data_IF_757310142384
#
_entry.id   IF_757310142384
#
_cell.length_a   1.000
_cell.length_b   1.000
_cell.length_c   1.000
_cell.angle_alpha   90.00
_cell.angle_beta   90.00
_cell.angle_gamma   90.00
#
_symmetry.space_group_name_H-M   'P 1'
#
loop_
_entity.id
_entity.type
_entity.pdbx_description
1 polymer ?
#
# COMPACT_ATOMS: atom_id res chain seq x y z
N UNK A 1 16.24 24.27 7.38
CA UNK A 1 17.11 24.87 7.88
C UNK A 1 16.82 25.89 8.51
N UNK A 2 16.39 26.55 9.74
CA UNK A 2 15.67 27.48 10.27
C UNK A 2 16.79 28.45 10.80
N UNK A 3 17.03 29.41 10.73
CA UNK A 3 18.00 30.18 11.20
C UNK A 3 18.10 30.50 12.33
N UNK A 4 18.94 30.36 13.06
CA UNK A 4 19.28 30.30 14.71
C UNK A 4 19.09 32.08 15.01
N UNK A 5 19.15 32.60 13.85
CA UNK A 5 19.88 34.49 14.38
C UNK A 5 19.04 35.57 13.38
N UNK A 6 18.14 35.30 13.81
CA UNK A 6 16.79 36.53 13.36
C UNK A 6 15.78 36.48 14.54
N UNK A 7 15.08 37.80 14.16
CA UNK A 7 13.87 38.47 14.74
C UNK A 7 12.87 38.11 15.25
N UNK A 8 13.00 36.74 14.36
CA UNK A 8 11.35 36.17 14.63
C UNK A 8 11.55 34.72 15.42
N UNK A 9 10.19 34.72 15.85
CA UNK A 9 10.35 33.76 17.14
C UNK A 9 10.72 32.12 16.45
N UNK A 10 12.28 31.71 17.76
CA UNK A 10 12.91 30.62 17.36
C UNK A 10 12.09 29.66 17.52
N UNK A 11 12.09 28.72 16.59
CA UNK A 11 11.37 26.99 16.37
C UNK A 11 12.03 26.29 17.62
N UNK A 12 12.98 26.67 18.21
CA UNK A 12 13.93 26.05 19.37
C UNK A 12 12.87 26.73 20.53
N UNK A 13 12.33 26.96 20.59
CA UNK A 13 10.98 27.73 21.80
C UNK A 13 9.03 27.27 21.57
N UNK A 14 9.31 26.41 20.76
CA UNK A 14 8.06 25.68 20.23
C UNK A 14 7.72 24.51 20.62
N UNK A 15 6.68 24.73 22.33
CA UNK A 15 6.57 23.70 23.25
C UNK A 15 6.01 22.36 22.58
N UNK A 16 5.68 21.67 21.32
CA UNK A 16 5.25 20.94 20.32
C UNK A 16 6.91 20.29 20.11
N UNK A 17 8.01 20.75 19.59
CA UNK A 17 8.94 20.73 19.18
C UNK A 17 9.70 20.20 20.73
N UNK A 18 9.93 21.20 21.49
CA UNK A 18 10.43 20.77 22.93
C UNK A 18 10.14 19.53 23.74
N UNK A 19 8.31 19.14 23.57
CA UNK A 19 7.95 17.76 24.07
C UNK A 19 8.56 16.73 22.84
N UNK A 20 8.48 17.22 22.05
CA UNK A 20 9.25 15.83 20.54
C UNK A 20 10.90 15.90 21.40
N UNK A 21 11.39 16.53 21.61
CA UNK A 21 13.24 16.65 21.75
C UNK A 21 13.43 16.18 23.29
N UNK A 22 12.12 16.04 24.29
CA UNK A 22 12.31 15.56 25.75
C UNK A 22 12.10 14.16 25.68
N UNK A 23 11.40 13.46 24.97
CA UNK A 23 11.10 12.47 24.61
C UNK A 23 12.17 11.29 24.56
N UNK A 24 11.77 10.72 25.15
CA UNK A 24 13.09 9.71 25.39
C UNK A 24 13.12 8.66 24.08
N UNK A 25 14.34 8.12 23.87
CA UNK A 25 13.99 6.70 22.39
C UNK A 25 15.39 5.97 22.95
N UNK A 26 15.21 4.40 22.43
CA UNK A 26 15.39 3.55 22.96
C UNK A 26 17.09 3.13 22.07
N UNK A 27 17.52 4.06 21.60
CA UNK A 27 18.19 4.70 20.96
C UNK A 27 19.26 5.83 20.98
N UNK A 28 20.59 5.91 19.99
CA UNK A 28 20.66 7.26 20.10
C UNK A 28 20.45 7.91 18.95
N UNK A 29 19.83 9.02 19.25
CA UNK A 29 19.54 9.87 18.44
C UNK A 29 20.26 10.83 17.83
N UNK A 30 20.65 10.66 16.36
CA UNK A 30 21.39 11.59 16.11
C UNK A 30 21.02 12.64 15.18
N UNK A 31 19.79 12.17 14.50
CA UNK A 31 18.95 13.45 13.61
C UNK A 31 17.59 13.75 14.39
N UNK A 32 17.04 14.78 13.99
CA UNK A 32 15.35 14.94 14.23
C UNK A 32 15.15 15.98 13.13
N UNK A 33 13.67 15.79 12.38
CA UNK A 33 13.14 16.62 11.38
C UNK A 33 11.84 16.35 12.35
N UNK A 34 11.04 17.79 12.09
CA UNK A 34 9.86 17.69 12.71
C UNK A 34 9.45 18.71 11.49
N UNK A 35 7.60 18.45 11.01
CA UNK A 35 7.12 19.28 10.50
C UNK A 35 5.58 19.72 11.30
N UNK A 36 5.13 20.44 11.66
CA UNK A 36 3.85 21.06 12.25
C UNK A 36 2.79 21.45 11.38
N UNK A 37 1.78 20.48 10.91
CA UNK A 37 1.43 20.43 10.04
C UNK A 37 0.10 21.16 10.59
N UNK A 38 -0.17 21.73 11.68
CA UNK A 38 -1.44 21.97 12.46
C UNK A 38 -1.09 23.90 11.91
N UNK A 39 0.45 24.27 11.71
CA UNK A 39 0.76 25.14 12.34
C UNK A 39 0.72 25.73 10.13
N UNK A 40 0.74 24.97 9.45
CA UNK A 40 0.62 25.00 8.25
C UNK A 40 -0.75 25.10 7.40
N UNK A 41 -1.76 23.89 8.40
CA UNK A 41 -3.05 24.26 8.48
C UNK A 41 -3.38 25.74 8.65
N UNK A 42 -3.04 26.01 9.72
CA UNK A 42 -3.80 27.36 10.51
C UNK A 42 -3.34 28.68 9.24
N UNK A 43 -1.92 28.72 9.01
CA UNK A 43 -1.40 29.48 8.27
C UNK A 43 -2.17 29.27 6.46
N UNK A 44 -2.16 28.40 6.30
CA UNK A 44 -2.40 28.54 4.51
C UNK A 44 -3.54 27.99 4.69
N UNK A 45 -4.82 27.26 5.26
CA UNK A 45 -5.99 26.61 5.25
C UNK A 45 -6.84 27.93 4.32
N UNK A 46 -7.16 28.61 4.84
CA UNK A 46 -8.07 29.68 4.39
C UNK A 46 -7.98 30.19 3.03
N UNK A 47 -6.51 30.01 2.68
CA UNK A 47 -6.51 30.14 1.21
C UNK A 47 -7.30 29.46 -0.09
N UNK A 48 -7.88 30.04 -0.81
CA UNK A 48 -8.90 29.25 -2.17
C UNK A 48 -7.37 28.91 -3.18
N UNK A 49 -8.24 27.67 -3.76
CA UNK A 49 -7.70 27.27 -4.99
C UNK A 49 -8.10 27.90 -5.99
N UNK A 50 -7.00 27.89 -6.93
CA UNK A 50 -7.44 28.23 -8.36
C UNK A 50 -8.33 27.39 -9.11
N UNK A 51 -9.46 26.49 -8.97
CA UNK A 51 -10.02 25.52 -9.66
C UNK A 51 -11.93 26.33 -9.40
N UNK A 52 -12.69 25.66 -10.45
CA UNK A 52 -13.99 25.86 -10.52
C UNK A 52 -15.12 26.39 -9.08
N UNK A 53 -14.59 25.33 -8.13
CA UNK A 53 -15.33 24.49 -7.04
C UNK A 53 -15.05 26.29 -5.94
N UNK A 54 -14.15 26.58 -6.26
CA UNK A 54 -13.42 27.49 -5.28
C UNK A 54 -13.03 27.28 -3.79
N UNK A 55 -13.14 25.72 -3.68
CA UNK A 55 -12.12 25.65 -2.48
C UNK A 55 -10.99 25.99 -1.60
N UNK A 56 -11.03 26.22 -0.58
CA UNK A 56 -10.26 26.32 0.44
C UNK A 56 -9.05 25.02 0.61
N UNK A 57 -7.28 25.42 0.87
CA UNK A 57 -6.90 24.41 1.06
C UNK A 57 -7.46 23.48 2.10
N UNK A 58 -7.74 24.54 3.45
CA UNK A 58 -8.47 23.66 4.86
C UNK A 58 -9.38 22.58 4.21
N UNK A 59 -10.85 22.92 3.14
CA UNK A 59 -11.42 22.09 2.61
C UNK A 59 -10.93 20.81 2.15
N UNK A 60 -9.89 21.26 1.26
CA UNK A 60 -9.39 20.20 0.37
C UNK A 60 -8.21 19.34 1.50
N UNK A 61 -7.83 19.38 2.42
CA UNK A 61 -7.52 19.08 3.58
C UNK A 61 -8.11 17.76 4.63
N UNK A 62 -9.53 18.11 4.38
CA UNK A 62 -10.83 17.85 4.93
C UNK A 62 -10.96 16.54 4.18
N UNK A 63 -11.19 16.75 3.11
CA UNK A 63 -11.77 16.02 2.01
C UNK A 63 -10.48 14.74 1.89
N UNK A 64 -9.23 14.92 2.14
CA UNK A 64 -8.11 14.10 1.37
C UNK A 64 -8.05 13.37 3.12
N UNK A 65 -8.90 13.71 4.46
CA UNK A 65 -8.93 13.00 6.01
C UNK A 65 -7.50 13.35 6.33
N UNK A 66 -6.88 14.44 6.27
CA UNK A 66 -5.60 15.27 6.84
C UNK A 66 -5.85 15.85 6.91
N UNK A 67 -6.58 16.81 7.25
CA UNK A 67 -7.70 17.93 8.57
C UNK A 67 -7.22 17.47 9.83
N UNK A 68 -7.14 16.23 10.68
CA UNK A 68 -6.36 15.53 11.62
C UNK A 68 -5.01 15.50 12.03
N UNK A 69 -4.43 15.09 10.52
CA UNK A 69 -3.07 15.41 10.92
C UNK A 69 -2.63 16.75 11.93
N UNK A 70 -1.55 16.20 12.66
CA UNK A 70 -0.84 16.86 14.05
C UNK A 70 0.31 16.81 13.42
N UNK A 71 1.19 16.41 13.43
CA UNK A 71 2.42 16.69 13.11
C UNK A 71 3.29 15.63 12.32
N UNK A 72 4.22 15.69 11.43
CA UNK A 72 5.19 14.60 11.02
C UNK A 72 6.55 14.79 11.60
N UNK A 73 6.75 13.63 12.47
CA UNK A 73 8.04 13.51 13.52
C UNK A 73 9.27 12.84 12.55
N UNK A 74 10.44 12.72 12.25
CA UNK A 74 11.01 11.81 12.11
C UNK A 74 12.90 11.47 12.82
N UNK A 75 12.78 10.90 13.51
CA UNK A 75 14.17 10.74 14.56
C UNK A 75 15.02 9.60 14.05
N UNK A 76 16.26 9.98 13.70
CA UNK A 76 17.14 8.47 12.87
C UNK A 76 18.46 8.57 13.90
N UNK A 77 18.84 7.55 13.97
CA UNK A 77 20.27 7.36 15.04
C UNK A 77 20.61 5.63 14.94
N UNK A 78 20.90 5.63 15.99
CA UNK A 78 21.71 4.09 15.87
C UNK A 78 21.06 3.26 17.42
N UNK A 79 21.01 2.13 16.88
CA UNK A 79 20.36 1.06 17.96
C UNK A 79 21.62 -0.18 17.55
N UNK A 80 22.33 -0.08 18.76
CA UNK A 80 23.94 -0.61 18.28
C UNK A 80 24.74 -0.54 17.15
N UNK A 81 24.67 -1.71 16.44
CA UNK A 81 25.53 -1.35 15.01
C UNK A 81 24.24 -1.13 13.91
N UNK A 82 23.37 -0.68 14.50
CA UNK A 82 22.16 -0.60 13.39
C UNK A 82 21.67 0.71 13.26
N UNK A 83 21.51 1.44 12.02
CA UNK A 83 21.10 2.35 11.76
C UNK A 83 19.62 2.36 12.12
N UNK A 84 18.90 2.90 12.56
CA UNK A 84 17.79 3.49 13.16
C UNK A 84 16.51 4.33 12.82
N UNK A 85 16.05 4.53 12.35
CA UNK A 85 14.79 5.41 11.80
C UNK A 85 13.42 5.30 12.33
N UNK A 86 12.95 6.26 13.04
CA UNK A 86 11.18 6.03 13.19
C UNK A 86 10.83 7.61 12.49
N UNK A 87 9.69 6.87 11.96
CA UNK A 87 9.27 8.35 11.55
C UNK A 87 7.55 7.95 12.15
N UNK A 88 6.57 9.08 13.03
CA UNK A 88 5.63 8.73 13.57
C UNK A 88 4.95 10.50 12.63
N UNK A 89 3.67 9.43 12.06
CA UNK A 89 2.83 10.48 11.88
C UNK A 89 1.83 10.23 12.82
N UNK A 90 1.29 12.19 13.30
CA UNK A 90 0.53 12.11 14.69
C UNK A 90 -0.93 12.76 13.72
N UNK A 91 -1.89 11.99 14.17
CA UNK A 91 -3.34 12.68 14.16
C UNK A 91 -3.82 12.42 13.36
N UNK A 92 -3.42 11.49 12.71
CA UNK A 92 -4.02 10.45 11.94
C UNK A 92 -4.73 9.51 12.58
N UNK A 93 -5.99 8.90 12.51
CA UNK A 93 -6.54 7.92 13.55
C UNK A 93 -5.25 6.67 13.97
N UNK A 94 -5.93 6.11 15.22
CA UNK A 94 -5.14 5.11 15.95
C UNK A 94 -4.92 3.84 15.05
N UNK A 95 -3.74 3.65 14.78
CA UNK A 95 -3.50 2.36 13.74
C UNK A 95 -4.56 0.92 15.66
N UNK A 96 -5.56 0.61 14.79
CA UNK A 96 -6.24 -0.36 15.32
C UNK A 96 -5.36 -1.59 15.06
N UNK A 97 -4.68 -2.01 15.65
CA UNK A 97 -4.12 -3.71 15.74
C UNK A 97 -2.46 -3.45 16.86
N UNK A 98 -2.28 -5.17 16.91
CA UNK A 98 -1.13 -5.17 17.98
C UNK A 98 0.37 -4.87 17.16
N UNK A 99 1.21 -4.38 17.78
CA UNK A 99 2.72 -4.34 17.36
C UNK A 99 2.29 -5.65 16.01
N UNK A 100 3.38 -5.83 15.01
CA UNK A 100 3.74 -6.30 14.51
C UNK A 100 5.03 -6.91 14.74
N UNK A 101 5.17 -8.82 14.96
CA UNK A 101 6.32 -9.41 15.39
C UNK A 101 6.84 -10.14 14.29
N UNK A 102 8.10 -10.50 14.50
CA UNK A 102 8.52 -11.37 13.52
C UNK A 102 8.29 -12.73 12.93
N UNK A 103 7.18 -13.22 14.25
CA UNK A 103 6.05 -13.89 13.80
C UNK A 103 5.06 -14.04 13.31
N UNK A 104 4.33 -12.75 12.97
CA UNK A 104 3.61 -12.27 12.17
C UNK A 104 3.58 -12.02 10.79
N UNK A 105 5.32 -12.64 10.52
CA UNK A 105 5.81 -12.23 8.81
C UNK A 105 5.91 -14.15 8.22
N UNK A 106 5.48 -14.31 6.83
CA UNK A 106 6.15 -15.22 6.31
C UNK A 106 7.00 -15.82 6.71
N UNK A 107 7.72 -17.47 6.49
CA UNK A 107 8.98 -17.80 6.52
C UNK A 107 9.38 -16.88 5.52
N UNK A 108 10.96 -15.86 6.04
CA UNK A 108 11.66 -15.04 4.99
C UNK A 108 13.02 -16.16 5.16
N UNK A 109 13.40 -16.16 3.74
CA UNK A 109 14.69 -16.69 3.27
C UNK A 109 15.66 -16.22 4.71
N UNK A 110 16.89 -17.55 4.19
CA UNK A 110 17.89 -17.16 5.28
C UNK A 110 18.75 -16.06 5.50
N UNK A 111 18.95 -15.07 4.16
CA UNK A 111 19.65 -13.96 4.11
C UNK A 111 18.57 -13.20 3.43
N UNK A 112 17.91 -12.57 3.72
CA UNK A 112 17.43 -11.38 2.46
C UNK A 112 18.51 -9.92 2.91
N UNK A 113 18.54 -9.40 1.80
CA UNK A 113 19.00 -8.21 2.21
C UNK A 113 18.31 -6.94 2.36
N UNK A 114 17.00 -6.98 2.53
CA UNK A 114 16.27 -6.23 2.94
C UNK A 114 14.80 -6.79 3.38
N UNK A 115 13.69 -6.48 4.00
CA UNK A 115 12.35 -6.91 3.68
C UNK A 115 11.71 -5.47 4.28
N UNK A 116 10.36 -5.83 4.25
CA UNK A 116 9.34 -4.13 4.53
C UNK A 116 8.54 -4.96 4.98
N UNK A 117 7.95 -4.51 6.01
CA UNK A 117 6.04 -4.80 6.36
C UNK A 117 5.59 -4.31 6.47
N UNK A 118 3.99 -3.94 6.47
CA UNK A 118 3.07 -2.77 6.21
C UNK A 118 1.78 -3.74 6.63
N UNK A 119 1.15 -3.17 7.41
CA UNK A 119 0.18 -3.60 7.86
C UNK A 119 -0.96 -2.35 7.51
N UNK A 120 -2.00 -3.09 6.82
CA UNK A 120 -3.03 -2.35 6.42
C UNK A 120 -4.35 -3.33 6.14
N UNK A 121 -4.98 -2.99 6.63
CA UNK A 121 -6.87 -3.75 5.94
C UNK A 121 -7.02 -3.47 4.91
N UNK A 122 -7.23 -4.42 3.54
CA UNK A 122 -7.13 -3.66 1.75
C UNK A 122 -9.26 -3.33 2.47
N UNK A 123 -9.94 -4.92 2.58
CA UNK A 123 -11.36 -4.64 2.37
C UNK A 123 -11.86 -3.00 3.20
N UNK A 124 -11.29 -3.11 4.27
CA UNK A 124 -11.71 -1.90 5.23
C UNK A 124 -11.45 -0.44 4.35
N UNK A 125 -10.23 -0.32 3.76
CA UNK A 125 -9.37 0.67 3.22
C UNK A 125 -10.27 0.66 1.84
N UNK A 126 -11.00 -0.24 1.16
CA UNK A 126 -12.07 -0.02 -0.13
C UNK A 126 -13.11 0.56 0.67
N UNK A 127 -13.56 0.41 1.62
CA UNK A 127 -14.93 0.61 2.11
C UNK A 127 -14.61 2.51 2.69
N UNK A 128 -13.67 2.43 2.87
CA UNK A 128 -13.21 3.93 3.02
C UNK A 128 -13.20 4.92 1.75
N UNK A 129 -12.65 4.41 0.84
CA UNK A 129 -11.82 5.55 -0.38
C UNK A 129 -13.35 5.18 -1.22
N UNK A 130 -14.18 4.38 -1.26
CA UNK A 130 -15.63 3.76 -1.47
C UNK A 130 -16.52 5.17 -0.76
N UNK A 131 -16.13 5.44 0.72
CA UNK A 131 -17.19 6.48 1.06
C UNK A 131 -16.93 7.73 1.03
N UNK A 132 -15.59 7.76 0.68
CA UNK A 132 -14.56 9.22 0.56
C UNK A 132 -14.99 9.31 -0.69
N UNK A 133 -15.03 8.84 -1.78
CA UNK A 133 -15.57 9.50 -3.23
C UNK A 133 -16.92 9.56 -3.39
N UNK A 134 -17.82 9.27 -2.52
CA UNK A 134 -19.19 9.37 -2.49
C UNK A 134 -19.76 11.07 -1.77
N UNK A 135 -18.96 10.76 -0.69
CA UNK A 135 -19.09 11.95 0.26
C UNK A 135 -18.54 13.38 -0.54
N UNK A 136 -17.38 12.80 -1.47
CA UNK A 136 -16.88 14.28 -1.97
C UNK A 136 -18.17 14.20 -3.33
N UNK A 137 -18.39 13.12 -3.77
CA UNK A 137 -18.83 12.64 -5.59
C UNK A 137 -19.69 14.51 -5.65
N UNK A 138 -20.55 15.38 -4.64
CA UNK A 138 -20.65 16.33 -4.92
C UNK A 138 -19.75 18.08 -5.58
N UNK A 139 -18.47 17.67 -5.12
CA UNK A 139 -17.57 18.32 -5.76
C UNK A 139 -17.54 18.29 -7.29
N UNK A 140 -17.53 17.35 -7.77
CA UNK A 140 -17.69 17.61 -8.99
C UNK A 140 -18.78 17.64 -10.36
N UNK A 141 -19.71 18.10 -9.28
CA UNK A 141 -20.70 19.00 -10.11
C UNK A 141 -21.94 18.36 -9.95
N UNK A 142 -23.15 19.18 -10.48
CA UNK A 142 -24.58 18.48 -9.91
C UNK A 142 -24.83 16.69 -9.81
N UNK A 143 -24.28 16.34 -11.13
CA UNK A 143 -23.89 14.92 -11.44
C UNK A 143 -23.31 13.79 -10.91
N UNK A 144 -22.11 14.57 -10.05
CA UNK A 144 -21.33 13.95 -9.93
C UNK A 144 -21.41 12.79 -8.69
N UNK A 145 -22.18 12.55 -8.00
CA UNK A 145 -22.84 11.59 -7.03
C UNK A 145 -23.51 10.29 -7.79
N UNK A 146 -24.45 10.54 -8.69
CA UNK A 146 -24.48 9.89 -9.83
C UNK A 146 -23.41 8.88 -10.52
N UNK A 147 -22.32 9.75 -11.38
CA UNK A 147 -21.57 9.17 -11.61
C UNK A 147 -20.40 8.19 -10.79
N UNK A 148 -20.30 8.80 -9.83
CA UNK A 148 -19.37 7.83 -8.71
C UNK A 148 -19.70 6.41 -8.59
N UNK A 149 -21.35 6.85 -8.05
CA UNK A 149 -21.84 5.13 -7.51
C UNK A 149 -22.23 4.41 -9.18
N UNK A 150 -22.44 4.77 -10.51
CA UNK A 150 -22.25 4.15 -11.78
C UNK A 150 -20.81 3.83 -11.68
N UNK A 151 -19.74 4.31 -11.69
CA UNK A 151 -18.08 3.76 -11.70
C UNK A 151 -18.07 2.66 -10.84
N UNK A 152 -18.64 3.26 -9.36
CA UNK A 152 -18.61 1.09 -8.64
C UNK A 152 -19.33 0.33 -8.74
N UNK A 153 -20.58 0.58 -8.91
CA UNK A 153 -21.68 -0.49 -9.76
C UNK A 153 -21.07 -1.02 -10.86
N UNK A 154 -20.50 -0.52 -11.97
CA UNK A 154 -19.57 -0.73 -13.51
C UNK A 154 -18.38 -1.80 -12.78
N UNK A 155 -17.84 -1.46 -11.73
CA UNK A 155 -16.56 -2.32 -11.53
C UNK A 155 -16.27 -3.56 -11.53
N UNK A 156 -17.46 -4.51 -11.14
CA UNK A 156 -17.59 -5.47 -11.11
C UNK A 156 -17.53 -5.89 -12.48
N UNK A 157 -18.42 -5.52 -13.23
CA UNK A 157 -18.56 -5.69 -14.48
C UNK A 157 -17.30 -5.89 -15.60
N UNK A 158 -16.74 -4.66 -15.34
CA UNK A 158 -15.76 -4.30 -16.19
C UNK A 158 -14.60 -5.49 -15.82
N UNK A 159 -14.47 -5.76 -14.28
CA UNK A 159 -13.47 -6.54 -13.76
C UNK A 159 -13.60 -7.82 -13.62
N UNK A 160 -15.06 -7.98 -13.99
CA UNK A 160 -15.55 -9.66 -14.41
C UNK A 160 -15.64 -10.43 -13.43
N UNK A 161 -15.26 -9.65 -12.19
CA UNK A 161 -15.27 -10.32 -10.47
C UNK A 161 -15.64 -8.85 -9.34
N UNK A 162 -16.33 -8.69 -8.55
CA UNK A 162 -16.62 -7.95 -7.51
C UNK A 162 -15.18 -7.63 -6.65
N UNK A 163 -14.27 -6.71 -6.77
CA UNK A 163 -13.05 -6.31 -6.31
C UNK A 163 -12.46 -6.50 -4.87
N UNK A 164 -14.11 -6.26 -3.59
CA UNK A 164 -13.85 -6.32 -2.81
C UNK A 164 -14.79 -7.79 -2.10
N UNK A 165 -15.59 -8.31 -2.55
CA UNK A 165 -16.27 -9.67 -2.03
C UNK A 165 -15.40 -10.94 -2.66
N UNK A 166 -14.72 -10.73 -3.81
CA UNK A 166 -14.52 -11.66 -4.55
C UNK A 166 -12.93 -11.86 -3.92
N UNK A 167 -12.06 -10.47 -4.08
CA UNK A 167 -10.45 -10.38 -3.70
C UNK A 167 -10.43 -10.16 -2.19
N UNK A 168 -10.75 -8.53 -2.23
CA UNK A 168 -9.89 -7.98 -1.14
C UNK A 168 -10.81 -8.13 0.68
N UNK A 169 -11.90 -9.21 0.63
CA UNK A 169 -12.65 -9.30 1.77
C UNK A 169 -11.48 -11.20 1.66
N UNK A 170 -11.06 -11.74 1.15
CA UNK A 170 -10.31 -12.88 1.64
C UNK A 170 -8.74 -12.09 1.87
N UNK A 171 -7.98 -11.22 2.00
CA UNK A 171 -6.93 -10.60 2.45
C UNK A 171 -7.01 -10.11 3.49
N UNK A 172 -6.20 -10.71 4.55
CA UNK A 172 -5.75 -10.35 5.52
C UNK A 172 -5.08 -8.68 5.96
N UNK A 173 -4.53 -8.15 6.81
CA UNK A 173 -3.87 -7.34 6.98
C UNK A 173 -2.20 -6.91 7.04
N UNK A 174 -1.58 -7.67 6.69
CA UNK A 174 -0.32 -7.85 7.10
C UNK A 174 0.33 -8.35 5.27
N UNK A 175 1.48 -7.19 4.85
CA UNK A 175 2.12 -7.42 3.60
C UNK A 175 3.38 -7.16 3.95
N UNK A 176 4.22 -8.28 3.36
CA UNK A 176 5.08 -8.67 3.49
C UNK A 176 6.10 -8.31 2.39
N UNK A 177 7.29 -7.55 2.41
CA UNK A 177 7.82 -7.54 0.66
C UNK A 177 9.49 -7.80 1.38
N UNK A 178 9.72 -8.98 0.56
CA UNK A 178 11.13 -9.10 0.88
C UNK A 178 12.12 -9.59 -0.54
N UNK A 179 13.33 -9.29 -0.30
CA UNK A 179 14.17 -9.58 -1.48
C UNK A 179 14.86 -11.33 -1.26
N UNK A 180 14.93 -12.06 -1.90
CA UNK A 180 15.55 -13.95 -2.10
C UNK A 180 16.63 -13.26 -3.36
N UNK A 181 17.75 -13.29 -2.43
CA UNK A 181 19.06 -13.21 -2.87
C UNK A 181 19.68 -14.78 -3.99
N UNK A 182 18.72 -15.67 -3.51
CA UNK A 182 19.13 -17.21 -4.23
C UNK A 182 17.77 -17.19 -5.15
N UNK A 183 16.51 -16.27 -4.96
CA UNK A 183 15.59 -16.66 -6.18
C UNK A 183 15.45 -15.44 -7.38
N UNK A 184 16.50 -14.97 -7.81
CA UNK A 184 16.18 -14.42 -8.94
C UNK A 184 17.40 -14.19 -9.76
N UNK A 185 17.84 -14.21 -11.11
CA UNK A 185 18.70 -13.71 -12.00
C UNK A 185 19.12 -12.70 -11.52
N UNK A 186 20.37 -12.45 -11.44
CA UNK A 186 21.14 -10.94 -10.46
C UNK A 186 20.21 -10.91 -9.22
N UNK A 187 20.04 -11.46 -8.68
CA UNK A 187 19.54 -11.64 -6.81
C UNK A 187 18.75 -10.50 -6.69
N UNK A 188 17.08 -10.51 -7.98
CA UNK A 188 16.41 -9.43 -8.17
C UNK A 188 15.35 -10.17 -7.53
N UNK A 189 15.11 -11.42 -6.96
CA UNK A 189 14.08 -12.55 -6.63
C UNK A 189 13.24 -11.63 -5.31
N UNK A 190 12.35 -10.71 -5.81
CA UNK A 190 11.47 -9.49 -5.36
C UNK A 190 10.19 -10.69 -4.95
N UNK A 191 9.99 -10.74 -3.66
CA UNK A 191 8.77 -11.38 -3.31
C UNK A 191 7.26 -10.84 -2.42
N UNK A 192 6.58 -10.89 -2.74
CA UNK A 192 5.11 -9.89 -2.23
C UNK A 192 4.22 -11.54 -1.60
N UNK A 193 4.53 -11.00 -0.16
CA UNK A 193 3.17 -12.10 0.80
C UNK A 193 2.42 -11.15 0.85
N UNK A 194 1.31 -11.56 0.51
CA UNK A 194 0.18 -10.99 1.28
C UNK A 194 -1.42 -12.04 2.65
N UNK A 195 -0.92 -12.05 3.81
CA UNK A 195 -1.39 -12.89 4.86
C UNK A 195 -2.87 -13.01 3.75
N UNK A 196 -3.32 -13.99 4.12
CA UNK A 196 -4.76 -14.32 4.05
C UNK A 196 -5.50 -14.53 5.27
N UNK A 197 -6.81 -13.93 5.20
CA UNK A 197 -8.05 -14.28 6.05
C UNK A 197 -8.68 -15.16 5.58
N UNK A 198 -8.79 -15.46 4.22
CA UNK A 198 -9.60 -17.06 3.90
C UNK A 198 -8.37 -17.72 2.80
N UNK A 199 -7.40 -18.39 3.29
CA UNK A 199 -6.54 -19.15 1.76
C UNK A 199 -7.66 -20.07 0.58
N UNK A 200 -8.47 -20.78 1.47
CA UNK A 200 -9.66 -21.49 0.26
C UNK A 200 -10.71 -20.58 -0.49
N UNK A 201 -10.69 -19.19 0.20
CA UNK A 201 -11.30 -18.47 -0.45
C UNK A 201 -11.07 -17.92 -2.25
N UNK A 202 -9.27 -17.32 -1.48
CA UNK A 202 -7.91 -16.90 -2.62
C UNK A 202 -8.10 -17.93 -3.85
N UNK A 203 -7.64 -19.31 -3.02
CA UNK A 203 -7.87 -20.42 -3.70
C UNK A 203 -9.07 -20.81 -4.70
N UNK A 204 -9.94 -20.38 -4.57
CA UNK A 204 -11.35 -20.76 -5.13
C UNK A 204 -11.50 -19.03 -6.51
N UNK A 205 -11.17 -17.81 -5.83
CA UNK A 205 -10.96 -16.77 -6.48
C UNK A 205 -9.67 -16.76 -7.51
N UNK A 206 -9.00 -17.46 -7.26
CA UNK A 206 -7.40 -17.93 -8.61
C UNK A 206 -8.56 -18.90 -9.44
N UNK A 207 -8.93 -19.77 -9.09
CA UNK A 207 -9.38 -20.60 -10.32
C UNK A 207 -10.59 -20.46 -10.72
N UNK A 208 -11.25 -19.36 -10.32
CA UNK A 208 -12.66 -19.03 -11.28
C UNK A 208 -11.63 -17.74 -12.08
N UNK A 209 -10.33 -16.93 -12.08
CA UNK A 209 -10.05 -16.02 -12.81
C UNK A 209 -8.89 -17.31 -13.76
N UNK A 210 -8.21 -17.87 -13.66
CA UNK A 210 -8.19 -19.26 -14.57
C UNK A 210 -9.17 -19.52 -15.57
N UNK A 211 -9.87 -20.01 -15.03
CA UNK A 211 -11.37 -20.73 -15.59
C UNK A 211 -12.08 -19.55 -17.14
N UNK A 212 -12.01 -18.41 -16.29
CA UNK A 212 -12.48 -17.20 -17.09
C UNK A 212 -11.53 -17.03 -17.87
N UNK A 213 -9.96 -16.95 -17.84
CA UNK A 213 -9.33 -16.67 -19.19
C UNK A 213 -9.15 -18.08 -20.15
N UNK A 214 -9.27 -19.11 -19.52
CA UNK A 214 -9.08 -20.36 -20.69
C UNK A 214 -10.24 -20.26 -21.36
N UNK A 215 -11.60 -19.79 -20.52
CA UNK A 215 -12.74 -19.90 -21.65
C UNK A 215 -12.53 -18.50 -22.74
N UNK A 216 -12.21 -17.24 -22.26
CA UNK A 216 -11.62 -16.40 -22.57
C UNK A 216 -11.01 -16.65 -24.45
N UNK A 217 -9.71 -17.36 -24.21
CA UNK A 217 -9.23 -17.95 -25.12
C UNK A 217 -9.58 -18.87 -26.34
N UNK A 218 -10.53 -19.97 -25.76
CA UNK A 218 -11.30 -20.82 -26.25
C UNK A 218 -12.20 -19.95 -27.68
N UNK A 219 -13.01 -18.58 -26.86
CA UNK A 219 -13.83 -17.79 -27.79
C UNK A 219 -12.81 -17.04 -28.65
N UNK A 220 -11.53 -17.08 -28.53
CA UNK A 220 -10.43 -15.86 -29.29
C UNK A 220 -11.37 -14.64 -29.06
N UNK A 221 -11.06 -14.42 -27.68
CA UNK A 221 -11.44 -13.29 -27.00
C UNK A 221 -10.48 -12.63 -26.15
N UNK A 222 -8.95 -13.03 -26.88
CA UNK A 222 -8.01 -12.36 -26.21
C UNK A 222 -8.10 -10.94 -25.55
N UNK A 223 -7.93 -10.86 -24.66
CA UNK A 223 -7.47 -9.92 -23.38
C UNK A 223 -6.18 -9.22 -24.20
N UNK A 224 -6.27 -7.76 -24.65
CA UNK A 224 -4.98 -7.30 -24.64
C UNK A 224 -4.59 -7.08 -23.73
N UNK A 225 -3.83 -7.88 -22.92
CA UNK A 225 -2.74 -7.77 -21.98
C UNK A 225 -1.80 -8.63 -22.39
N UNK A 226 -0.57 -7.86 -21.84
CA UNK A 226 0.45 -8.81 -22.41
C UNK A 226 0.74 -9.70 -21.42
N UNK A 227 0.08 -10.43 -20.51
CA UNK A 227 0.50 -11.06 -19.26
C UNK A 227 -0.90 -12.47 -19.64
N UNK A 228 -0.25 -13.65 -19.72
CA UNK A 228 -0.22 -14.91 -20.15
C UNK A 228 -0.21 -16.41 -18.39
N UNK A 229 -1.01 -15.74 -17.88
CA UNK A 229 -1.31 -16.78 -16.88
C UNK A 229 -1.15 -18.46 -17.29
N UNK A 230 -0.56 -19.30 -16.89
CA UNK A 230 -0.42 -20.63 -17.06
C UNK A 230 -0.89 -21.66 -15.31
N UNK A 231 -1.34 -22.82 -15.44
CA UNK A 231 -0.43 -23.95 -14.09
C UNK A 231 0.48 -24.60 -14.28
N UNK A 232 1.26 -24.75 -13.58
CA UNK A 232 2.41 -25.67 -12.98
C UNK A 232 2.49 -26.31 -12.19
N UNK A 233 2.67 -28.14 -12.23
CA UNK A 233 2.96 -28.41 -10.66
C UNK A 233 4.14 -28.69 -10.56
N UNK A 234 4.53 -28.11 -9.14
CA UNK A 234 5.28 -27.90 -8.27
C UNK A 234 5.91 -28.97 -7.18
N UNK A 235 5.67 -29.92 -6.85
CA UNK A 235 5.87 -30.94 -5.22
C UNK A 235 4.33 -30.85 -5.18
N UNK A 236 3.45 -31.84 -6.06
CA UNK A 236 2.24 -32.01 -5.60
C UNK A 236 1.27 -30.86 -5.44
N UNK A 237 1.60 -29.26 -5.94
CA UNK A 237 0.54 -28.76 -5.82
C UNK A 237 0.80 -27.18 -6.76
N UNK A 238 0.00 -26.54 -7.55
CA UNK A 238 -0.24 -25.59 -8.48
C UNK A 238 0.97 -24.48 -8.18
N UNK A 239 1.29 -23.98 -8.80
CA UNK A 239 1.74 -22.64 -8.99
C UNK A 239 1.41 -22.26 -10.53
N UNK A 240 0.97 -20.69 -10.21
CA UNK A 240 0.23 -20.09 -11.39
C UNK A 240 1.50 -19.51 -11.82
N UNK A 241 2.16 -19.36 -13.07
CA UNK A 241 2.94 -18.64 -13.59
C UNK A 241 2.42 -17.77 -14.66
N UNK A 242 3.34 -16.38 -14.49
CA UNK A 242 2.84 -15.24 -16.09
C UNK A 242 3.71 -15.10 -16.64
N UNK A 243 3.86 -15.50 -17.68
CA UNK A 243 4.59 -15.00 -19.14
C UNK A 243 4.47 -13.16 -19.51
N UNK A 244 5.16 -12.77 -19.93
CA UNK A 244 4.92 -11.31 -20.43
C UNK A 244 5.48 -11.63 -22.11
N UNK A 245 4.91 -11.23 -22.69
CA UNK A 245 5.00 -11.19 -24.32
C UNK A 245 5.66 -9.80 -24.90
N UNK A 246 6.88 -9.63 -24.85
CA UNK A 246 7.59 -9.19 -25.73
C UNK A 246 7.31 -8.51 -27.47
N UNK A 247 8.36 -7.53 -27.64
CA UNK A 247 8.07 -7.22 -29.23
C UNK A 247 8.74 -8.22 -30.05
N UNK A 248 7.91 -9.32 -30.77
CA UNK A 248 8.87 -10.12 -31.66
C UNK A 248 8.41 -11.62 -30.67
N UNK A 249 7.50 -11.89 -30.26
CA UNK A 249 7.02 -13.24 -30.12
C UNK A 249 7.86 -13.98 -28.97
N UNK A 250 8.93 -13.23 -28.16
CA UNK A 250 9.85 -13.53 -27.31
C UNK A 250 8.86 -13.39 -25.89
N UNK A 251 8.61 -14.54 -25.38
CA UNK A 251 7.76 -14.34 -24.08
C UNK A 251 8.73 -14.58 -22.86
N UNK A 252 8.94 -13.58 -21.65
CA UNK A 252 9.31 -14.28 -20.54
C UNK A 252 8.63 -13.95 -19.34
N UNK A 253 9.21 -15.31 -18.82
CA UNK A 253 8.57 -15.31 -17.20
C UNK A 253 8.69 -14.14 -16.26
N UNK A 254 7.45 -13.67 -16.12
CA UNK A 254 7.87 -12.68 -14.81
C UNK A 254 7.53 -12.56 -13.80
N UNK A 255 6.63 -14.02 -13.60
CA UNK A 255 6.63 -14.06 -12.29
C UNK A 255 5.84 -15.24 -11.99
N UNK A 256 5.31 -15.47 -10.53
CA UNK A 256 4.65 -16.89 -10.05
C UNK A 256 3.69 -16.42 -8.76
N UNK A 257 2.61 -16.64 -9.20
CA UNK A 257 1.78 -16.84 -7.50
C UNK A 257 1.38 -18.32 -7.04
N UNK A 258 0.98 -17.91 -5.79
CA UNK A 258 0.69 -19.60 -5.06
C UNK A 258 -0.01 -19.08 -3.57
N UNK A 259 -0.85 -19.79 -3.15
CA UNK A 259 -0.99 -20.41 -1.85
C UNK A 259 -0.44 -21.12 -0.97
N UNK A 260 0.29 -19.92 -0.08
CA UNK A 260 1.09 -21.20 1.03
C UNK A 260 0.49 -21.04 1.79
N UNK A 261 -0.32 -21.94 3.25
CA UNK A 261 -0.49 -21.60 3.93
C UNK A 261 -1.73 -20.71 4.48
N UNK A 262 -1.55 -19.45 5.17
CA UNK A 262 -2.20 -18.57 5.16
C UNK A 262 -1.64 -17.14 4.24
N UNK A 263 -0.77 -17.35 3.51
CA UNK A 263 -0.21 -16.46 2.80
C UNK A 263 -0.25 -16.65 1.48
N UNK A 264 -0.69 -15.36 0.09
CA UNK A 264 -0.89 -15.47 -0.65
C UNK A 264 0.62 -15.05 -1.29
N UNK A 265 1.59 -15.54 -1.90
CA UNK A 265 3.18 -15.43 -1.96
C UNK A 265 3.33 -15.15 -3.91
N UNK A 266 3.78 -13.91 -4.26
CA UNK A 266 3.74 -13.79 -5.30
C UNK A 266 5.15 -13.63 -5.67
N UNK A 267 6.02 -14.03 -6.32
CA UNK A 267 7.13 -14.06 -7.10
C UNK A 267 7.45 -13.02 -8.31
N UNK A 268 8.20 -12.35 -8.01
CA UNK A 268 8.43 -11.63 -9.71
C UNK A 268 9.62 -12.12 -10.13
N UNK A 269 9.59 -11.75 -10.88
CA UNK A 269 10.91 -12.61 -12.33
C UNK A 269 11.19 -14.22 -11.73
N UNK A 270 11.58 -14.50 -13.20
CA UNK A 270 11.67 -16.21 -13.15
C UNK A 270 13.06 -16.47 -11.96
N UNK A 271 12.97 -17.17 -10.85
CA UNK A 271 13.40 -17.63 -10.15
C UNK A 271 13.82 -18.79 -10.41
N UNK A 272 15.36 -18.81 -10.88
CA UNK A 272 16.46 -19.95 -11.52
C UNK A 272 16.55 -21.00 -10.42
#
# INVERSE_FOLDING_TARGET
MACISGEVPNISQNDRLQAVLKAETDFEQTGLSWLDWQALQTKYGGIRLPIPQQLTIAEVLEIAGLDKLDSVINRGGYRGESQWTETSIVGLGQQDGPMLTLKDLPPLPSKPNWFNVFQCNPAALHDQLVSLAKNNAGLMGPDGEEQVNQIIESLPQMLGFDPKTDLLDHLGNVACIYDDANGGVFGTGITFCLKLKSPEGMESFIDSQMARLEKAEENGEYLELPVYPYRIEQDGKDLIVFDITGDGDQTFQYGAVRVVGDWLVVGLMPQS
#
